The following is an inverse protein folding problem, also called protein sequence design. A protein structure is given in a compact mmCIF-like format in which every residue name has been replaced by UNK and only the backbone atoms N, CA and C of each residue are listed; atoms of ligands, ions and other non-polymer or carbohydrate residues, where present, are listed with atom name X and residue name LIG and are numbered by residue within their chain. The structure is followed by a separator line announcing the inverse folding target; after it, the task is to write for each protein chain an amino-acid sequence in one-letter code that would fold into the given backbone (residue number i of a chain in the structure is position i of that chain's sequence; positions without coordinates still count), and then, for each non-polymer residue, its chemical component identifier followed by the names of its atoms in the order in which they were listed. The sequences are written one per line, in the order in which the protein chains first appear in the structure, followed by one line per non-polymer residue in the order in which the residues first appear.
data_IF_451174836562
#
_entry.id   IF_451174836562
#
_cell.length_a   1.000
_cell.length_b   1.000
_cell.length_c   1.000
_cell.angle_alpha   90.00
_cell.angle_beta   90.00
_cell.angle_gamma   90.00
#
_symmetry.space_group_name_H-M   'P 1'
#
loop_
_entity.id
_entity.type
_entity.pdbx_description
1 polymer ?
#
# COMPACT_ATOMS: atom_id res chain seq x y z
N UNK A 1 0.21 8.44 -28.93
CA UNK A 1 0.16 8.81 -27.85
C UNK A 1 -0.71 7.71 -27.32
N UNK A 2 -1.88 7.59 -27.72
CA UNK A 2 -2.64 6.86 -26.62
C UNK A 2 -1.73 5.20 -25.73
N UNK A 3 -0.90 4.50 -27.21
CA UNK A 3 -0.46 3.70 -27.33
C UNK A 3 1.01 3.57 -25.98
N UNK A 4 1.94 4.76 -25.75
CA UNK A 4 2.74 4.96 -24.63
C UNK A 4 1.73 5.23 -23.38
N UNK A 5 0.50 5.76 -23.21
CA UNK A 5 -0.22 5.61 -21.98
C UNK A 5 -0.72 4.60 -21.73
N UNK A 6 -1.05 3.71 -22.66
CA UNK A 6 -1.18 2.11 -22.42
C UNK A 6 -0.74 1.13 -21.76
N UNK A 7 1.37 1.71 -21.65
CA UNK A 7 1.92 0.83 -21.46
C UNK A 7 2.43 0.67 -19.65
N UNK A 8 1.44 1.86 -19.05
CA UNK A 8 1.49 2.42 -17.53
C UNK A 8 0.93 1.94 -16.46
N UNK A 9 1.59 1.35 -15.72
CA UNK A 9 0.39 0.85 -14.45
C UNK A 9 -0.85 1.65 -14.08
N UNK A 10 -1.90 1.00 -13.68
CA UNK A 10 -2.77 2.12 -13.18
C UNK A 10 -2.37 2.74 -11.96
N UNK A 11 -3.33 4.25 -12.00
CA UNK A 11 -2.18 5.58 -11.02
C UNK A 11 -1.70 5.28 -10.21
N UNK A 12 -3.34 4.70 -9.03
CA UNK A 12 -2.63 4.05 -7.74
C UNK A 12 -1.76 3.08 -7.51
N UNK A 13 -1.34 1.85 -8.30
CA UNK A 13 -0.30 1.07 -7.75
C UNK A 13 1.03 1.97 -8.73
N UNK A 14 1.28 2.44 -9.71
CA UNK A 14 2.34 3.47 -9.83
C UNK A 14 2.47 4.91 -9.04
N UNK A 15 1.34 5.39 -8.17
CA UNK A 15 1.42 6.03 -7.10
C UNK A 15 2.22 4.94 -5.85
N UNK A 16 2.35 4.21 -5.27
CA UNK A 16 2.57 3.21 -4.33
C UNK A 16 4.19 2.36 -5.29
N UNK A 17 4.36 2.79 -5.95
CA UNK A 17 5.88 2.53 -6.52
C UNK A 17 5.82 0.76 -7.51
N UNK A 18 4.52 0.32 -7.22
CA UNK A 18 3.90 -0.80 -7.88
C UNK A 18 4.68 -0.96 -9.53
N UNK A 19 5.83 -1.96 -9.74
CA UNK A 19 6.34 -2.05 -11.23
C UNK A 19 5.92 -3.71 -12.06
N UNK A 20 5.86 -3.96 -11.17
CA UNK A 20 5.79 -5.84 -11.70
C UNK A 20 4.97 -6.53 -11.30
N UNK A 21 4.40 -7.44 -11.91
CA UNK A 21 3.40 -8.73 -11.46
C UNK A 21 3.66 -9.29 -10.71
N UNK A 22 5.24 -9.84 -9.93
CA UNK A 22 5.81 -10.38 -8.92
C UNK A 22 5.20 -9.69 -7.90
N UNK A 23 5.47 -8.33 -8.01
CA UNK A 23 5.02 -7.26 -6.72
C UNK A 23 3.10 -7.60 -6.48
N UNK A 24 2.57 -7.17 -7.05
CA UNK A 24 1.34 -7.57 -7.01
C UNK A 24 0.92 -9.06 -6.75
N UNK A 25 1.08 -10.48 -7.37
CA UNK A 25 1.37 -11.75 -6.23
C UNK A 25 1.79 -11.49 -5.16
N UNK A 26 2.85 -11.33 -5.16
CA UNK A 26 3.28 -11.10 -3.35
C UNK A 26 2.08 -10.43 -2.41
N UNK A 27 1.53 -9.06 -2.56
CA UNK A 27 1.19 -8.45 -1.95
C UNK A 27 -0.33 -9.29 -2.01
N UNK A 28 -1.03 -10.03 -3.09
CA UNK A 28 -1.87 -10.87 -3.03
C UNK A 28 -2.08 -12.03 -2.13
N UNK A 29 -0.72 -12.68 -2.08
CA UNK A 29 -1.26 -13.46 -1.35
C UNK A 29 -0.64 -13.57 0.30
N UNK A 30 0.11 -11.98 0.29
CA UNK A 30 0.21 -11.56 2.10
C UNK A 30 -1.08 -11.01 2.51
N UNK A 31 -1.82 -10.61 1.62
CA UNK A 31 -3.59 -10.24 1.98
C UNK A 31 -4.32 -11.48 1.92
N UNK A 32 -4.04 -12.21 1.35
CA UNK A 32 -5.18 -13.61 1.88
C UNK A 32 -4.53 -14.42 3.13
N UNK A 33 -2.94 -14.34 4.01
CA UNK A 33 -2.33 -14.78 4.64
C UNK A 33 -2.75 -13.82 6.08
N UNK A 34 -3.05 -12.89 5.44
CA UNK A 34 -3.61 -12.07 6.72
C UNK A 34 -4.83 -11.72 6.85
N UNK A 35 -5.73 -12.03 5.87
CA UNK A 35 -7.39 -12.20 6.13
C UNK A 35 -7.54 -13.98 6.68
N UNK A 36 -6.49 -14.63 6.74
CA UNK A 36 -6.81 -16.04 7.44
C UNK A 36 -6.32 -15.27 9.10
N UNK A 37 -5.28 -14.88 9.12
CA UNK A 37 -4.98 -14.23 11.05
C UNK A 37 -6.13 -13.29 11.22
N UNK A 38 -6.83 -12.64 10.51
CA UNK A 38 -7.80 -11.58 10.73
C UNK A 38 -9.04 -12.95 11.26
N UNK A 39 -9.93 -13.60 10.31
CA UNK A 39 -10.68 -14.45 10.57
C UNK A 39 -10.34 -15.38 11.93
N UNK A 40 -8.76 -16.02 12.21
CA UNK A 40 -8.31 -17.12 13.18
C UNK A 40 -8.53 -16.32 14.23
N UNK A 41 -8.31 -14.28 14.51
CA UNK A 41 -8.38 -13.47 15.21
C UNK A 41 -9.71 -13.60 15.92
N UNK A 42 -10.72 -13.44 15.12
CA UNK A 42 -12.50 -13.73 15.40
C UNK A 42 -12.56 -14.97 16.29
N UNK A 43 -12.59 -16.03 15.58
CA UNK A 43 -12.71 -16.69 16.22
C UNK A 43 -12.21 -17.09 17.44
N UNK A 44 -10.79 -16.61 18.05
CA UNK A 44 -9.98 -16.74 19.23
C UNK A 44 -10.78 -16.04 20.19
N UNK A 45 -10.92 -14.89 19.68
CA UNK A 45 -11.67 -14.11 20.69
C UNK A 45 -13.07 -13.98 21.10
N UNK A 46 -13.84 -14.83 20.41
CA UNK A 46 -14.88 -15.03 20.84
C UNK A 46 -14.73 -17.16 21.64
N UNK A 47 -14.24 -17.75 21.21
CA UNK A 47 -14.27 -19.01 21.99
C UNK A 47 -13.01 -19.31 22.72
N UNK A 48 -11.69 -18.50 22.87
CA UNK A 48 -10.82 -19.13 23.36
C UNK A 48 -10.39 -17.92 24.51
N UNK A 49 -10.59 -16.88 23.94
CA UNK A 49 -9.88 -15.25 24.80
C UNK A 49 -11.62 -14.43 24.72
N UNK A 50 -12.29 -14.47 25.26
CA UNK A 50 -13.86 -13.45 25.20
C UNK A 50 -13.34 -12.51 26.10
N UNK A 51 -12.93 -11.46 25.60
CA UNK A 51 -12.91 -10.06 26.51
C UNK A 51 -14.15 -9.46 27.34
N UNK A 52 -13.78 -9.27 28.59
CA UNK A 52 -14.77 -8.89 29.77
C UNK A 52 -15.29 -7.63 29.45
N UNK A 53 -16.75 -7.44 29.31
CA UNK A 53 -17.39 -5.94 29.32
C UNK A 53 -16.16 -4.65 29.64
N UNK A 54 -15.57 -4.76 30.58
CA UNK A 54 -14.52 -3.70 31.11
C UNK A 54 -13.53 -3.14 30.28
N UNK A 55 -12.84 -4.18 29.59
CA UNK A 55 -12.30 -4.07 28.29
C UNK A 55 -12.12 -3.45 27.12
N UNK A 56 -13.83 -3.52 26.89
CA UNK A 56 -14.70 -2.37 25.51
C UNK A 56 -14.95 -1.57 26.18
N UNK A 57 -15.24 -1.31 27.33
CA UNK A 57 -15.59 0.58 28.07
C UNK A 57 -14.31 1.07 28.42
N UNK A 58 -12.91 0.72 28.58
CA UNK A 58 -12.36 1.55 28.35
C UNK A 58 -11.70 2.62 27.11
N UNK A 59 -12.95 3.44 27.12
CA UNK A 59 -12.41 4.58 25.52
C UNK A 59 -11.24 5.33 25.98
N UNK A 60 -10.28 5.51 27.07
CA UNK A 60 -8.93 5.95 26.92
C UNK A 60 -8.11 5.59 26.30
N UNK A 61 -7.96 4.47 26.87
CA UNK A 61 -7.14 2.94 26.04
C UNK A 61 -7.29 2.99 25.15
N UNK A 62 -8.70 2.63 24.32
CA UNK A 62 -9.22 2.25 22.98
C UNK A 62 -8.41 3.93 22.26
N UNK A 63 -8.66 5.20 22.37
CA UNK A 63 -8.79 6.40 21.95
C UNK A 63 -7.11 6.55 21.59
N UNK A 64 -6.33 6.73 22.61
CA UNK A 64 -4.85 6.57 22.46
C UNK A 64 -4.43 5.40 21.19
N UNK A 65 -4.99 4.52 21.89
CA UNK A 65 -4.30 3.54 20.89
C UNK A 65 -4.59 3.52 19.30
N UNK A 66 -5.67 4.01 19.08
CA UNK A 66 -6.62 4.51 17.47
C UNK A 66 -5.95 5.65 17.45
N UNK A 67 -5.50 6.53 17.98
CA UNK A 67 -5.02 8.07 17.21
C UNK A 67 -3.61 7.90 17.37
N UNK A 68 -2.85 7.53 18.38
CA UNK A 68 -1.44 7.67 18.52
C UNK A 68 -0.93 6.28 17.92
N UNK A 69 -1.14 4.94 18.10
CA UNK A 69 -0.79 3.66 17.30
C UNK A 69 -1.50 3.77 15.96
N UNK A 70 -2.64 3.95 15.85
CA UNK A 70 -3.31 2.86 14.68
C UNK A 70 -3.43 4.21 13.69
N UNK A 71 -3.77 5.40 13.89
CA UNK A 71 -3.54 6.74 12.80
C UNK A 71 -1.94 6.95 12.75
N UNK A 72 -1.66 7.47 13.81
CA UNK A 72 -0.13 8.04 14.36
C UNK A 72 0.93 6.81 13.54
N UNK A 73 1.12 6.18 14.04
CA UNK A 73 2.05 5.19 13.86
C UNK A 73 1.99 4.63 11.80
N UNK A 74 0.78 4.81 11.77
CA UNK A 74 -0.06 4.30 9.98
C UNK A 74 0.80 5.28 9.33
N UNK A 75 0.70 6.46 9.86
CA UNK A 75 0.75 7.39 8.68
C UNK A 75 2.50 7.69 8.70
N UNK A 76 3.12 7.62 9.95
CA UNK A 76 4.18 8.06 9.70
C UNK A 76 4.76 6.98 9.10
N UNK A 77 4.32 4.99 9.29
CA UNK A 77 5.43 3.79 8.13
C UNK A 77 4.53 4.51 6.71
N UNK A 78 3.83 4.99 6.28
CA UNK A 78 3.44 4.74 5.05
C UNK A 78 4.25 6.14 4.74
N UNK A 79 4.59 7.48 5.32
CA UNK A 79 5.33 8.49 4.79
C UNK A 79 6.44 7.75 4.64
N UNK A 80 7.55 7.28 5.44
CA UNK A 80 8.45 6.32 5.23
C UNK A 80 8.16 5.76 4.20
N UNK A 81 7.58 4.79 3.44
CA UNK A 81 7.64 3.99 2.54
C UNK A 81 7.08 5.08 1.24
N UNK A 82 6.47 6.22 1.29
CA UNK A 82 6.30 7.28 0.28
C UNK A 82 7.70 7.72 -0.12
N UNK A 83 8.82 7.98 0.66
CA UNK A 83 10.10 8.52 0.70
C UNK A 83 11.08 7.75 0.32
N UNK A 84 10.83 6.56 0.91
CA UNK A 84 12.05 5.65 0.49
C UNK A 84 11.77 5.06 -1.06
N UNK A 85 10.52 4.45 -0.69
CA UNK A 85 10.07 3.46 -2.00
C UNK A 85 9.27 4.58 -3.75
N UNK A 86 8.06 5.17 -3.18
CA UNK A 86 7.09 6.09 -4.25
C UNK A 86 7.97 6.77 -4.98
N UNK A 87 8.47 7.63 -4.15
CA UNK A 87 9.21 8.81 -4.65
C UNK A 87 10.18 8.73 -5.77
N UNK A 88 11.31 8.03 -5.26
CA UNK A 88 12.33 7.42 -6.19
C UNK A 88 12.09 6.85 -7.45
N UNK A 89 11.14 6.28 -7.11
CA UNK A 89 10.96 5.17 -8.48
C UNK A 89 9.92 5.59 -9.48
N UNK A 90 9.07 6.39 -8.82
CA UNK A 90 8.38 7.31 -10.21
C UNK A 90 9.21 8.70 -10.50
N UNK A 91 10.06 8.76 -9.08
CA UNK A 91 10.99 10.56 -10.72
C UNK A 91 11.83 9.68 -11.50
N UNK A 92 12.00 8.13 -11.84
CA UNK A 92 12.83 7.32 -12.79
C UNK A 92 11.65 7.34 -13.77
N UNK A 93 10.64 6.48 -13.66
CA UNK A 93 9.65 6.22 -14.07
C UNK A 93 9.62 7.26 -15.08
N UNK A 94 9.00 8.65 -14.74
CA UNK A 94 8.98 9.64 -15.07
C UNK A 94 10.01 10.23 -16.25
N UNK A 95 11.43 9.80 -15.86
CA UNK A 95 12.22 10.23 -17.09
C UNK A 95 12.83 9.48 -18.10
N UNK A 96 12.18 8.17 -17.49
CA UNK A 96 12.18 7.56 -19.06
C UNK A 96 11.01 7.12 -19.92
N UNK A 97 10.05 7.97 -19.38
CA UNK A 97 8.88 8.07 -20.51
C UNK A 97 9.09 9.21 -20.59
N UNK A 98 9.60 10.35 -20.11
CA UNK A 98 10.08 11.79 -21.07
C UNK A 98 11.05 11.34 -22.16
N UNK A 99 11.94 10.53 -21.97
CA UNK A 99 12.78 9.95 -23.05
C UNK A 99 12.20 9.37 -24.06
N UNK A 100 11.39 8.37 -23.69
CA UNK A 100 10.75 7.66 -24.59
C UNK A 100 10.02 8.58 -25.72
N UNK A 101 9.20 9.45 -25.30
CA UNK A 101 8.47 10.45 -26.18
C UNK A 101 9.67 11.07 -26.92
N UNK A 102 10.34 11.90 -26.40
CA UNK A 102 11.14 12.29 -27.19
C UNK A 102 11.86 11.86 -28.54
N UNK A 103 12.20 10.61 -28.12
CA UNK A 103 12.85 9.48 -29.34
C UNK A 103 11.52 9.36 -30.30
N UNK A 104 10.67 8.94 -29.68
CA UNK A 104 9.40 8.55 -31.03
C UNK A 104 9.32 9.82 -31.94
N UNK A 105 8.99 11.17 -31.00
CA UNK A 105 8.51 12.42 -31.63
C UNK A 105 10.02 12.55 -32.54
N UNK A 106 11.25 12.11 -32.99
CA UNK A 106 12.20 12.64 -33.20
C UNK A 106 12.32 11.30 -34.52
N UNK A 107 11.62 10.13 -34.45
CA UNK A 107 11.83 8.96 -35.31
C UNK A 107 10.34 9.26 -36.24
N UNK A 108 9.52 10.42 -36.44
CA UNK A 108 8.31 10.98 -36.56
C UNK A 108 8.59 12.14 -37.30
N UNK A 109 9.77 13.31 -36.99
CA UNK A 109 10.03 14.32 -38.17
C UNK A 109 11.30 13.54 -39.68
#
# INVERSE_FOLDING_TARGET
LSEVAREQPPSWWRASGITSELQLYCIAIGALIFAALMLFASWFHYHKAAPKLAWFQDVESMLNHHLAGLLGLGSLSWAGHQIHVSLPINQFLDVGWILKRYHFLMNLS
#
